data_IF_110637120974
#
_entry.id   IF_110637120974
#
_cell.length_a   1.000
_cell.length_b   1.000
_cell.length_c   1.000
_cell.angle_alpha   90.00
_cell.angle_beta   90.00
_cell.angle_gamma   90.00
#
_symmetry.space_group_name_H-M   'P 1'
#
loop_
_entity.id
_entity.type
_entity.pdbx_description
1 polymer ?
#
# COMPACT_ATOMS: atom_id res chain seq x y z
N UNK A 1 -0.11 -6.13 -21.51
CA UNK A 1 0.16 -4.66 -21.14
C UNK A 1 -0.99 -3.67 -21.66
N UNK A 2 -1.94 -3.79 -22.60
CA UNK A 2 -2.93 -2.79 -22.85
C UNK A 2 -3.58 -2.42 -21.72
N UNK A 3 -3.89 -3.23 -21.15
CA UNK A 3 -4.87 -2.96 -19.39
C UNK A 3 -4.44 -2.03 -18.73
N UNK A 4 -2.76 -2.08 -18.28
CA UNK A 4 -1.68 -1.63 -17.86
C UNK A 4 -1.58 -0.24 -17.78
N UNK A 5 -1.59 -0.32 -19.38
CA UNK A 5 -1.72 1.03 -19.97
C UNK A 5 -2.65 2.16 -19.96
N UNK A 6 -3.58 1.34 -20.16
CA UNK A 6 -5.21 2.49 -20.20
C UNK A 6 -5.70 2.46 -18.20
N UNK A 7 -4.85 1.79 -17.88
CA UNK A 7 -6.12 1.88 -16.30
C UNK A 7 -4.53 2.65 -15.44
N UNK A 8 -3.28 2.47 -15.78
CA UNK A 8 -2.20 3.16 -15.61
C UNK A 8 -1.63 4.69 -15.86
N UNK A 9 -1.85 5.03 -17.21
CA UNK A 9 -1.25 6.08 -18.24
C UNK A 9 0.21 5.89 -18.12
N UNK A 10 0.19 4.63 -17.97
CA UNK A 10 2.17 4.63 -18.26
C UNK A 10 2.12 3.06 -18.68
N UNK A 11 3.84 2.92 -19.45
CA UNK A 11 4.07 1.68 -19.37
C UNK A 11 4.63 0.98 -18.46
N UNK A 12 4.24 -0.75 -18.61
CA UNK A 12 5.19 -1.40 -17.48
C UNK A 12 6.42 -1.30 -17.28
N UNK A 13 7.29 -0.71 -16.45
CA UNK A 13 8.40 -0.41 -15.99
C UNK A 13 8.85 -1.69 -15.69
N UNK A 14 9.97 -2.93 -15.66
CA UNK A 14 10.64 -3.47 -15.37
C UNK A 14 10.95 -3.91 -13.86
N UNK A 15 11.10 -3.23 -13.54
CA UNK A 15 11.69 -2.57 -11.72
C UNK A 15 9.79 -2.74 -11.07
N UNK A 16 9.25 -2.20 -11.52
CA UNK A 16 8.02 -2.27 -11.27
C UNK A 16 6.77 -3.81 -11.82
N UNK A 17 7.71 -4.28 -11.89
CA UNK A 17 6.82 -5.68 -12.56
C UNK A 17 8.01 -6.64 -11.68
N UNK A 18 9.05 -6.42 -11.12
CA UNK A 18 9.97 -7.42 -10.37
C UNK A 18 9.48 -7.13 -8.95
N UNK A 19 9.27 -5.74 -8.06
CA UNK A 19 8.96 -5.35 -7.39
C UNK A 19 7.12 -5.94 -7.28
N UNK A 20 6.00 -6.20 -7.97
CA UNK A 20 5.17 -6.42 -8.22
C UNK A 20 5.09 -8.16 -7.57
N UNK A 21 5.85 -8.63 -8.07
CA UNK A 21 5.97 -10.66 -8.52
C UNK A 21 6.63 -10.81 -7.12
N UNK A 22 8.00 -9.83 -6.63
CA UNK A 22 8.14 -10.33 -5.40
C UNK A 22 7.49 -10.21 -4.08
N UNK A 23 6.96 -9.08 -3.98
CA UNK A 23 5.51 -8.98 -3.15
C UNK A 23 4.70 -10.32 -2.85
N UNK A 24 3.82 -10.50 -4.23
CA UNK A 24 3.34 -11.59 -4.43
C UNK A 24 3.65 -13.19 -3.76
N UNK A 25 5.25 -13.28 -4.47
CA UNK A 25 5.84 -14.53 -3.63
C UNK A 25 5.99 -14.44 -2.26
N UNK A 26 6.41 -13.47 -1.72
CA UNK A 26 6.38 -13.10 0.11
C UNK A 26 4.95 -13.82 0.12
N UNK A 27 4.11 -12.80 0.06
CA UNK A 27 2.67 -13.38 -0.03
C UNK A 27 2.07 -14.79 0.28
N UNK A 28 2.76 -15.58 -1.05
CA UNK A 28 2.66 -17.27 -1.32
C UNK A 28 2.87 -18.17 -0.33
N UNK A 29 4.51 -17.47 0.16
CA UNK A 29 5.00 -18.35 1.11
C UNK A 29 4.39 -18.21 2.58
N UNK A 30 4.35 -16.85 2.84
CA UNK A 30 3.50 -16.51 4.37
C UNK A 30 2.19 -17.10 4.01
N UNK A 31 2.05 -17.94 3.41
CA UNK A 31 -0.07 -18.32 3.20
C UNK A 31 0.45 -19.73 4.08
N UNK A 32 1.61 -20.37 3.27
CA UNK A 32 1.99 -21.46 3.42
C UNK A 32 2.87 -22.36 4.62
N UNK A 33 3.17 -20.65 5.03
CA UNK A 33 3.85 -20.70 6.52
C UNK A 33 2.94 -21.39 8.00
N UNK A 34 3.16 -21.48 9.26
CA UNK A 34 2.25 -21.58 10.30
C UNK A 34 1.97 -20.12 10.88
N UNK A 35 2.26 -19.07 10.45
CA UNK A 35 2.39 -18.19 10.91
C UNK A 35 1.12 -17.39 10.50
N UNK A 36 0.71 -16.38 11.81
CA UNK A 36 -0.31 -15.74 11.27
C UNK A 36 -0.80 -14.34 11.00
N UNK A 37 0.59 -13.73 10.88
CA UNK A 37 0.67 -12.41 11.06
C UNK A 37 2.10 -12.34 10.24
N UNK A 38 2.20 -11.33 9.26
CA UNK A 38 3.75 -10.84 8.25
C UNK A 38 3.86 -9.89 8.66
N UNK A 39 5.05 -9.59 8.62
CA UNK A 39 6.11 -8.08 8.85
C UNK A 39 6.64 -7.95 7.23
N UNK A 40 5.97 -7.46 6.53
CA UNK A 40 6.82 -7.30 4.63
C UNK A 40 7.46 -5.87 4.90
N UNK A 41 8.82 -5.91 4.67
CA UNK A 41 9.80 -4.63 4.31
C UNK A 41 10.32 -4.75 3.10
N UNK A 42 10.61 -3.68 2.41
CA UNK A 42 11.55 -3.54 0.87
C UNK A 42 12.62 -3.17 1.75
N UNK A 43 13.67 -2.98 0.91
CA UNK A 43 15.11 -2.92 1.72
C UNK A 43 15.71 -1.83 1.72
N UNK A 44 15.14 -0.82 1.41
CA UNK A 44 15.69 1.05 1.20
C UNK A 44 14.53 1.50 1.97
N UNK A 45 14.30 0.58 3.03
CA UNK A 45 13.98 1.58 4.41
C UNK A 45 14.80 2.02 6.01
N UNK A 46 14.14 2.76 6.49
CA UNK A 46 14.72 2.95 7.85
C UNK A 46 13.73 2.95 8.56
N UNK A 47 13.81 2.36 9.83
CA UNK A 47 12.79 1.23 11.23
C UNK A 47 12.88 2.26 11.87
N UNK A 48 11.76 2.50 12.46
CA UNK A 48 11.90 3.65 13.97
C UNK A 48 12.14 2.47 15.02
N UNK A 49 13.09 3.20 15.86
CA UNK A 49 13.85 2.50 17.05
C UNK A 49 12.67 1.58 18.06
N UNK A 50 11.00 2.44 17.95
CA UNK A 50 10.24 2.11 18.58
C UNK A 50 8.92 1.41 17.49
N UNK A 51 9.71 0.81 16.80
CA UNK A 51 8.87 0.14 15.58
C UNK A 51 8.17 -1.26 16.46
N UNK A 52 8.95 -2.05 17.24
CA UNK A 52 8.24 -3.92 17.97
C UNK A 52 7.13 -3.19 18.54
N UNK A 53 7.13 -1.43 19.36
CA UNK A 53 6.34 -1.78 20.76
C UNK A 53 4.85 -1.19 19.92
N UNK A 54 5.30 0.16 19.11
CA UNK A 54 4.23 0.43 17.85
C UNK A 54 3.30 -1.05 17.67
N UNK A 55 3.84 -1.68 16.67
CA UNK A 55 3.23 -3.02 16.21
C UNK A 55 2.49 -4.20 17.20
N UNK A 56 3.52 -4.17 18.45
CA UNK A 56 2.61 -4.79 19.56
C UNK A 56 1.35 -4.26 20.06
N UNK A 57 1.45 -3.02 20.47
CA UNK A 57 0.55 -2.04 20.51
C UNK A 57 -0.98 -2.03 19.68
N UNK A 58 -0.45 -2.09 18.44
CA UNK A 58 -1.40 -1.99 17.17
C UNK A 58 -1.98 -3.71 17.25
N UNK A 59 -1.28 -4.68 17.55
CA UNK A 59 -2.07 -5.65 17.46
C UNK A 59 -3.03 -5.51 18.67
N UNK A 60 -2.29 -5.53 19.82
CA UNK A 60 -3.27 -5.48 21.36
C UNK A 60 -4.36 -4.10 21.32
N UNK A 61 -4.54 -3.80 20.02
CA UNK A 61 -5.98 -2.65 19.99
C UNK A 61 -7.03 -3.71 19.89
N UNK A 62 -7.99 -3.31 20.15
CA UNK A 62 -9.46 -3.68 19.72
C UNK A 62 -9.99 -3.69 18.44
N UNK A 63 -9.31 -2.67 17.42
CA UNK A 63 -9.36 -2.51 16.31
C UNK A 63 -8.81 -3.18 15.14
N UNK A 64 -9.32 -4.16 14.62
CA UNK A 64 -9.03 -5.90 13.66
C UNK A 64 -8.23 -4.80 12.39
N UNK A 65 -7.52 -5.20 11.48
CA UNK A 65 -7.14 -5.14 10.00
C UNK A 65 -6.80 -6.41 9.51
N UNK A 66 -6.99 -5.89 8.59
CA UNK A 66 -6.19 -7.39 7.05
C UNK A 66 -5.25 -6.89 7.02
N UNK A 67 -4.30 -5.77 7.00
CA UNK A 67 -3.38 -4.99 6.03
C UNK A 67 -3.16 -4.05 7.03
N UNK A 68 -2.06 -3.43 7.75
CA UNK A 68 -2.05 -2.58 8.40
C UNK A 68 -0.33 -2.06 7.95
N UNK A 69 -0.60 -0.79 7.49
CA UNK A 69 0.68 -0.03 6.26
C UNK A 69 1.62 0.73 7.45
N UNK A 70 2.46 0.53 7.42
CA UNK A 70 3.74 1.01 8.44
C UNK A 70 4.58 2.43 7.77
N UNK A 71 4.31 2.33 6.28
CA UNK A 71 5.01 3.15 5.71
C UNK A 71 4.30 4.50 5.17
N UNK A 72 4.72 5.73 4.92
CA UNK A 72 3.73 6.77 4.42
C UNK A 72 4.20 6.96 2.80
N UNK A 73 5.06 6.38 2.12
CA UNK A 73 5.14 6.95 0.75
C UNK A 73 6.77 7.14 0.60
N UNK A 74 6.87 8.07 -0.59
CA UNK A 74 7.82 8.82 -1.14
C UNK A 74 8.42 10.03 -0.30
N UNK A 75 7.97 10.65 0.09
CA UNK A 75 7.54 11.96 1.09
C UNK A 75 8.02 11.23 2.51
N UNK A 76 9.37 11.44 3.02
CA UNK A 76 9.12 11.25 4.47
C UNK A 76 8.45 12.07 5.38
N UNK A 77 8.16 13.37 5.13
CA UNK A 77 7.54 14.35 5.69
C UNK A 77 6.29 14.96 5.79
N UNK A 78 5.78 13.76 4.82
CA UNK A 78 4.28 13.71 4.18
C UNK A 78 3.46 13.12 4.38
N UNK A 79 2.20 12.89 5.36
CA UNK A 79 1.42 11.68 5.06
C UNK A 79 -0.01 11.70 4.60
N UNK A 80 0.43 10.91 3.15
CA UNK A 80 -0.79 11.05 2.41
C UNK A 80 -1.82 10.02 2.57
N UNK A 81 -3.24 10.63 2.00
CA UNK A 81 -4.11 9.55 2.32
C UNK A 81 -4.89 10.35 2.81
N UNK A 82 -5.04 11.17 3.51
CA UNK A 82 -5.99 12.08 4.60
C UNK A 82 -6.50 11.03 5.83
N UNK A 83 -5.67 10.78 6.40
CA UNK A 83 -5.95 10.04 7.44
C UNK A 83 -6.76 10.52 8.53
N UNK A 84 -7.53 9.74 9.08
CA UNK A 84 -8.77 9.68 9.94
C UNK A 84 -8.25 9.09 11.33
N UNK A 85 -7.72 9.47 12.40
CA UNK A 85 -7.21 8.52 13.50
C UNK A 85 -8.18 8.34 14.23
N UNK A 86 -8.17 6.80 14.23
CA UNK A 86 -9.46 5.58 14.69
C UNK A 86 -9.09 5.68 16.62
N UNK A 87 -7.57 5.41 16.99
CA UNK A 87 -7.05 5.23 18.46
C UNK A 87 -5.55 5.51 18.38
N UNK A 88 -4.96 6.12 19.03
CA UNK A 88 -3.98 5.92 19.49
C UNK A 88 -3.53 5.07 20.39
N UNK A 89 -2.27 3.90 20.38
CA UNK A 89 -1.54 3.02 20.06
C UNK A 89 -0.52 3.18 21.26
N UNK A 90 0.42 4.36 20.42
CA UNK A 90 1.62 4.70 21.27
C UNK A 90 1.91 5.22 21.00
N UNK A 91 2.53 5.96 22.03
CA UNK A 91 2.98 7.72 22.31
C UNK A 91 1.98 8.91 21.22
N UNK A 92 2.72 9.42 20.30
CA UNK A 92 2.32 9.85 19.29
C UNK A 92 1.38 9.22 18.15
N UNK A 93 1.86 7.97 18.00
CA UNK A 93 1.22 7.25 17.04
C UNK A 93 -0.61 6.67 17.21
N UNK A 94 -0.91 6.48 16.41
CA UNK A 94 -2.32 6.46 15.88
C UNK A 94 -2.33 4.95 14.67
N UNK A 95 -3.63 4.37 15.03
CA UNK A 95 -4.22 4.00 13.74
C UNK A 95 -5.03 4.45 13.06
N UNK A 96 -4.98 4.88 11.98
CA UNK A 96 -5.76 5.43 10.97
C UNK A 96 -6.26 4.77 9.90
N UNK A 97 -7.53 5.04 9.45
CA UNK A 97 -8.14 4.91 7.86
C UNK A 97 -7.66 5.89 6.99
N UNK A 98 -7.68 5.72 5.74
CA UNK A 98 -7.25 6.25 4.77
C UNK A 98 -8.22 6.74 3.81
N UNK A 99 -8.67 8.05 3.52
CA UNK A 99 -9.80 8.48 2.74
C UNK A 99 -9.47 8.24 0.79
N UNK A 100 -8.35 8.62 1.10
CA UNK A 100 -7.30 8.89 -0.17
C UNK A 100 -6.29 7.78 -0.44
N UNK A 101 -5.72 7.85 -1.87
CA UNK A 101 -4.60 6.91 -1.77
C UNK A 101 -3.89 6.93 -0.78
N UNK A 102 -2.94 5.95 -0.57
CA UNK A 102 -1.74 6.07 0.47
C UNK A 102 -0.70 5.32 -0.79
N UNK A 103 0.13 6.15 -0.77
CA UNK A 103 1.31 5.42 -1.60
C UNK A 103 2.11 4.74 -0.93
N UNK A 104 3.02 3.69 -1.92
CA UNK A 104 4.02 3.11 -1.29
C UNK A 104 3.52 1.61 -0.66
N UNK A 105 4.57 1.15 -0.20
CA UNK A 105 4.68 -0.56 0.13
C UNK A 105 5.42 -0.80 1.14
N UNK A 106 6.87 0.41 1.27
CA UNK A 106 7.78 -0.40 1.62
C UNK A 106 7.64 -0.98 3.05
N UNK A 107 6.66 -0.68 4.22
CA UNK A 107 6.32 -2.03 4.70
C UNK A 107 5.01 -1.93 5.42
N UNK A 108 4.22 -3.46 5.49
CA UNK A 108 3.13 -3.64 6.39
C UNK A 108 3.46 -4.41 6.90
N UNK A 109 2.17 -4.77 7.75
CA UNK A 109 1.94 -5.92 8.21
C UNK A 109 0.96 -6.54 7.47
N UNK A 110 0.86 -8.04 7.64
CA UNK A 110 -0.42 -8.70 7.13
C UNK A 110 -0.86 -9.64 7.40
N UNK A 111 -2.18 -9.88 7.60
CA UNK A 111 -3.07 -10.92 8.28
C UNK A 111 -2.67 -12.36 7.62
N UNK A 112 -2.62 -13.82 7.51
CA UNK A 112 -2.98 -14.74 6.51
C UNK A 112 -3.58 -14.79 5.76
N UNK A 113 -5.20 -14.26 6.35
CA UNK A 113 -6.74 -13.48 5.83
C UNK A 113 -6.37 -13.17 4.31
N UNK A 114 -5.64 -11.53 5.03
CA UNK A 114 -5.57 -10.33 4.58
C UNK A 114 -4.49 -10.85 2.70
N UNK A 115 -3.27 -12.00 3.58
CA UNK A 115 -2.54 -12.29 2.46
C UNK A 115 -3.52 -13.49 1.18
N UNK A 116 -4.09 -14.35 1.67
CA UNK A 116 -5.04 -15.27 0.87
C UNK A 116 -6.34 -14.29 -0.09
N UNK A 117 -6.65 -13.30 0.17
CA UNK A 117 -7.82 -12.08 -0.04
C UNK A 117 -6.63 -11.59 -0.97
N UNK A 118 -5.83 -10.88 -0.78
CA UNK A 118 -4.91 -10.17 -1.59
C UNK A 118 -4.15 -11.21 -2.91
N UNK A 119 -4.06 -12.54 -2.74
CA UNK A 119 -3.51 -13.02 -3.80
C UNK A 119 -4.84 -13.88 -4.59
N UNK A 120 -5.87 -13.80 -4.55
CA UNK A 120 -7.38 -14.22 -5.22
C UNK A 120 -7.52 -13.35 -5.86
N UNK A 121 -6.85 -11.62 -5.61
CA UNK A 121 -7.88 -10.98 -6.47
C UNK A 121 -6.81 -9.93 -7.46
N UNK A 122 -5.18 -9.99 -6.80
CA UNK A 122 -4.63 -9.42 -7.83
C UNK A 122 -3.17 -10.62 -8.35
N UNK A 123 -3.60 -11.39 -8.44
CA UNK A 123 -2.35 -12.27 -9.04
C UNK A 123 -1.87 -11.90 -10.51
N UNK A 124 -3.15 -11.00 -10.89
CA UNK A 124 -2.41 -10.50 -12.23
C UNK A 124 -1.99 -8.99 -12.40
N UNK A 125 -0.88 -8.52 -12.99
CA UNK A 125 -0.83 -7.40 -12.65
C UNK A 125 -1.46 -6.17 -13.58
N UNK A 126 -2.44 -5.24 -12.95
CA UNK A 126 -3.04 -4.68 -13.84
C UNK A 126 -2.68 -3.08 -13.08
N UNK A 127 -2.09 -3.14 -12.12
CA UNK A 127 -1.49 -1.68 -11.71
C UNK A 127 -0.14 -2.18 -10.73
N UNK A 128 0.70 -1.08 -10.38
CA UNK A 128 1.78 -1.24 -9.76
C UNK A 128 1.34 -1.52 -7.97
N UNK A 129 1.89 -2.27 -7.57
CA UNK A 129 1.44 -3.03 -6.23
C UNK A 129 0.57 -2.52 -5.39
N UNK A 130 1.53 -1.12 -5.06
CA UNK A 130 0.95 0.17 -4.44
C UNK A 130 -0.68 0.02 -4.53
N UNK A 131 -0.50 0.62 -5.70
CA UNK A 131 -2.02 0.97 -6.40
C UNK A 131 -3.20 -0.23 -5.83
N UNK A 132 -2.32 -1.25 -6.32
CA UNK A 132 -3.11 -2.72 -6.24
C UNK A 132 -3.62 -3.47 -4.68
N UNK A 133 -2.67 -2.92 -3.58
CA UNK A 133 -2.84 -3.05 -2.31
C UNK A 133 -3.92 -2.34 -1.84
N UNK A 134 -3.80 -1.13 -2.30
CA UNK A 134 -4.73 0.22 -1.95
C UNK A 134 -6.35 0.14 -2.13
N UNK A 135 -6.97 -0.76 -2.78
CA UNK A 135 -8.02 -1.32 -3.56
C UNK A 135 -8.40 -2.45 -2.46
N UNK A 136 -8.89 -1.74 -1.37
CA UNK A 136 -9.30 -2.55 -0.40
C UNK A 136 -11.09 -3.06 -0.81
N UNK A 137 -11.48 -2.44 -1.40
CA UNK A 137 -12.46 -2.60 -2.11
C UNK A 137 -13.02 -3.38 -2.71
N UNK A 138 -11.93 -4.06 -3.46
CA UNK A 138 -11.62 -5.10 -4.35
C UNK A 138 -10.92 -6.40 -4.03
N UNK A 139 -10.48 -6.69 -2.79
CA UNK A 139 -9.80 -7.42 -1.48
C UNK A 139 -10.62 -7.83 -0.95
N UNK A 140 -11.92 -6.91 -0.21
CA UNK A 140 -12.18 -7.38 0.85
C UNK A 140 -11.50 -7.26 1.90
N UNK A 141 -10.65 -6.49 2.45
CA UNK A 141 -9.78 -6.31 3.42
C UNK A 141 -10.13 -5.10 4.30
N UNK A 142 -9.94 -5.03 5.54
CA UNK A 142 -9.63 -4.10 6.20
C UNK A 142 -8.68 -3.13 5.94
N UNK A 143 -8.12 -2.35 5.69
CA UNK A 143 -6.94 -1.87 5.41
C UNK A 143 -6.84 -0.11 6.14
N UNK A 144 -5.78 -0.40 7.42
CA UNK A 144 -5.38 0.75 7.83
C UNK A 144 -4.21 0.86 7.79
N UNK A 145 -3.48 2.17 8.33
CA UNK A 145 -2.29 2.61 8.65
C UNK A 145 -1.98 3.03 10.21
N UNK A 146 -0.67 2.87 10.17
CA UNK A 146 -0.01 4.05 11.55
C UNK A 146 0.45 5.21 11.12
N UNK A 147 0.18 6.32 12.04
CA UNK A 147 0.30 7.72 11.76
C UNK A 147 0.48 8.36 13.48
N UNK A 148 1.69 9.13 12.69
CA UNK A 148 2.96 9.45 11.77
C UNK A 148 3.88 7.70 11.18
N UNK A 149 4.04 7.68 10.07
CA UNK A 149 4.01 6.23 9.65
C UNK A 149 6.13 6.24 10.29
N UNK A 150 5.70 4.94 10.82
CA UNK A 150 7.05 4.45 11.80
C UNK A 150 8.38 3.96 10.65
N UNK A 151 8.17 3.63 9.53
CA UNK A 151 8.54 2.97 8.84
C UNK A 151 9.11 4.14 7.91
N UNK A 152 10.52 4.86 7.51
CA UNK A 152 10.49 5.64 6.11
C UNK A 152 11.56 4.91 5.22
N UNK A 153 11.51 6.06 4.29
CA UNK A 153 12.31 5.51 2.88
C UNK A 153 13.68 6.13 3.19
N UNK A 154 14.78 5.49 2.98
CA UNK A 154 16.14 5.96 3.44
C UNK A 154 16.28 7.06 2.22
N UNK A 155 16.70 8.57 2.75
CA UNK A 155 16.66 9.58 1.93
C UNK A 155 17.86 9.60 0.65
N UNK A 156 19.00 8.47 1.24
CA UNK A 156 20.53 8.58 0.49
C UNK A 156 19.85 7.55 -1.23
N UNK A 157 18.98 6.60 -1.01
CA UNK A 157 19.00 5.90 -2.08
C UNK A 157 17.96 6.59 -3.23
N UNK A 158 17.20 7.27 -2.88
CA UNK A 158 15.70 8.10 -3.25
C UNK A 158 16.25 9.16 -4.84
N UNK A 159 18.10 9.13 -5.15
CA UNK A 159 18.17 9.93 -6.25
C UNK A 159 19.08 9.31 -6.92
N UNK A 160 19.70 7.97 -6.67
CA UNK A 160 20.47 7.99 -7.70
C UNK A 160 20.29 5.92 -8.36
N UNK A 161 19.71 5.26 -7.28
CA UNK A 161 19.54 4.00 -7.92
C UNK A 161 18.16 3.80 -7.78
N UNK A 162 16.94 4.35 -7.81
CA UNK A 162 15.92 3.47 -7.85
C UNK A 162 15.90 3.21 -9.25
N UNK A 163 15.71 1.77 -9.75
CA UNK A 163 15.03 1.29 -10.68
C UNK A 163 14.25 1.28 -11.34
N UNK A 164 13.00 2.11 -10.36
CA UNK A 164 12.13 2.22 -10.99
C UNK A 164 11.89 3.42 -11.36
N UNK A 165 12.53 4.61 -11.16
CA UNK A 165 12.19 5.81 -11.64
C UNK A 165 13.58 6.28 -12.35
N UNK A 166 14.33 5.65 -12.97
CA UNK A 166 15.55 5.99 -13.84
C UNK A 166 15.39 5.91 -15.24
N UNK A 167 14.17 6.18 -15.66
CA UNK A 167 14.10 5.75 -16.97
C UNK A 167 12.30 7.14 -17.48
N UNK A 168 12.84 7.97 -17.93
CA UNK A 168 11.12 9.00 -18.34
C UNK A 168 10.62 8.37 -19.98
N UNK A 169 11.24 6.94 -20.06
CA UNK A 169 10.57 6.43 -21.03
C UNK A 169 9.32 6.03 -21.01
N UNK A 170 9.31 5.45 -19.14
CA UNK A 170 8.23 4.84 -19.02
C UNK A 170 7.03 6.06 -18.78
N UNK A 171 7.21 6.93 -18.57
CA UNK A 171 6.13 8.43 -18.19
C UNK A 171 5.90 9.11 -19.62
N UNK A 172 4.64 8.73 -20.13
CA UNK A 172 3.56 9.08 -20.83
C UNK A 172 2.56 9.72 -19.87
N UNK A 173 2.34 11.02 -21.60
CA UNK A 173 0.73 11.79 -20.84
C UNK A 173 -0.15 11.00 -22.17
N UNK A 174 -1.06 10.20 -22.37
CA UNK A 174 -1.81 9.93 -23.19
C UNK A 174 -2.91 10.66 -23.24
N UNK A 175 -3.20 10.97 -24.45
CA UNK A 175 -4.39 11.88 -25.26
C UNK A 175 -5.80 11.37 -24.11
N UNK A 176 -5.79 9.57 -24.33
CA UNK A 176 -7.14 9.45 -23.45
C UNK A 176 -7.19 9.77 -22.41
N UNK A 177 -6.37 10.90 -21.68
CA UNK A 177 -6.42 10.44 -19.68
C UNK A 177 -7.29 11.41 -19.71
N UNK A 178 -7.62 12.25 -20.66
CA UNK A 178 -8.91 12.87 -19.84
C UNK A 178 -10.09 12.03 -20.00
N UNK A 179 -10.48 11.01 -20.86
CA UNK A 179 -11.47 10.80 -21.24
C UNK A 179 -11.60 9.12 -20.54
N UNK A 180 -10.64 8.48 -20.26
CA UNK A 180 -10.51 7.11 -19.59
C UNK A 180 -9.68 6.89 -18.01
N UNK A 181 -8.92 7.65 -18.23
CA UNK A 181 -7.78 7.82 -16.89
C UNK A 181 -8.48 8.54 -15.99
N UNK A 182 -9.04 9.94 -16.01
CA UNK A 182 -9.35 10.79 -15.22
C UNK A 182 -10.68 10.18 -14.64
N UNK A 183 -11.78 9.55 -15.89
CA UNK A 183 -13.19 8.86 -14.99
C UNK A 183 -12.76 7.75 -13.77
N UNK A 184 -11.74 7.08 -14.54
CA UNK A 184 -11.74 6.07 -13.65
C UNK A 184 -10.81 5.63 -12.32
N UNK A 185 -10.17 6.98 -12.27
CA UNK A 185 -9.30 7.63 -11.11
C UNK A 185 -10.51 8.19 -10.12
N UNK A 186 -11.57 9.21 -10.44
CA UNK A 186 -12.43 9.48 -9.52
C UNK A 186 -13.14 8.43 -9.41
N UNK A 187 -13.75 7.37 -10.20
CA UNK A 187 -14.65 6.11 -10.00
C UNK A 187 -13.71 5.11 -8.83
N UNK A 188 -12.41 5.18 -8.76
CA UNK A 188 -11.72 4.54 -7.27
C UNK A 188 -11.43 5.47 -6.38
N UNK A 189 -11.62 7.05 -6.21
CA UNK A 189 -11.76 7.24 -5.26
C UNK A 189 -13.12 6.93 -4.43
N UNK A 190 -14.41 7.26 -5.47
CA UNK A 190 -15.40 7.51 -4.97
C UNK A 190 -15.96 5.76 -4.11
N UNK A 191 -15.21 4.81 -5.11
CA UNK A 191 -15.73 3.44 -4.44
C UNK A 191 -14.55 3.20 -2.94
N UNK A 192 -12.88 3.68 -3.04
CA UNK A 192 -12.90 3.47 -1.79
C UNK A 192 -13.25 4.15 -0.40
N UNK A 193 -13.74 5.58 -0.87
CA UNK A 193 -14.74 6.42 -0.15
C UNK A 193 -15.84 5.69 0.57
N UNK A 194 -16.73 5.09 -0.26
CA UNK A 194 -18.25 4.35 -0.19
C UNK A 194 -17.53 3.16 0.55
N UNK A 195 -16.57 2.24 0.73
CA UNK A 195 -16.09 0.97 0.79
C UNK A 195 -15.33 1.12 2.77
N UNK A 196 -14.65 2.86 2.67
CA UNK A 196 -14.14 3.08 3.87
C UNK A 196 -15.28 3.86 4.99
N UNK A 197 -16.43 4.35 4.46
CA UNK A 197 -17.50 4.79 5.31
C UNK A 197 -18.73 3.31 5.88
N UNK A 198 -18.72 2.29 4.81
CA UNK A 198 -19.12 1.34 5.60
C UNK A 198 -18.19 0.11 6.44
N UNK A 199 -16.78 0.45 6.04
CA UNK A 199 -15.83 0.17 7.40
C UNK A 199 -15.77 0.62 8.88
N UNK A 200 -15.87 2.43 8.66
CA UNK A 200 -16.28 3.08 9.36
C UNK A 200 -17.34 2.44 10.84
N UNK A 201 -18.89 2.82 9.94
CA UNK A 201 -19.58 2.58 10.64
C UNK A 201 -19.96 1.09 11.33
N UNK A 202 -19.05 0.25 10.86
CA UNK A 202 -18.57 -1.17 11.42
C UNK A 202 -18.08 -1.30 12.74
#
# INVERSE_FOLDING_TARGET
EISYNLLNGKRKNPGEIGCYFSHLNVLKDFVKSEESLALVCEDDIELNKDLKKIIESAIDSDINFDLLRLSGGNNPDHEPGNPIKLKQIYNNYYLSMFFTFKHGTGSYLITKKGAKAVLNKISKMYLPIDHALDRDWITGIRSLGVVPSPVKLKKELHHENSYINSNNIYKYKPLYRYWILIPYRVLNELLRTFHKIILFLK
#
